data_IF_556753828526
#
_entry.id   IF_556753828526
#
_cell.length_a   1.000
_cell.length_b   1.000
_cell.length_c   1.000
_cell.angle_alpha   90.00
_cell.angle_beta   90.00
_cell.angle_gamma   90.00
#
_symmetry.space_group_name_H-M   'P 1'
#
loop_
_entity.id
_entity.type
_entity.pdbx_description
1 polymer ?
#
# COMPACT_ATOMS: atom_id res chain seq x y z
N UNK A 1 -13.70 0.50 -15.58
CA UNK A 1 -12.70 -0.35 -14.73
C UNK A 1 -13.65 1.29 -13.09
N UNK A 2 -13.32 0.64 -12.57
CA UNK A 2 -13.41 1.58 -11.56
C UNK A 2 -12.41 1.81 -10.45
N UNK A 3 -12.51 2.99 -9.97
CA UNK A 3 -11.60 3.73 -9.21
C UNK A 3 -11.89 3.37 -7.73
N UNK A 4 -12.60 3.01 -7.00
CA UNK A 4 -13.23 2.74 -5.64
C UNK A 4 -11.68 2.69 -4.68
N UNK A 5 -10.42 2.68 -5.18
CA UNK A 5 -9.59 2.90 -3.93
C UNK A 5 -9.35 1.38 -2.51
N UNK A 6 -10.44 0.73 -3.04
CA UNK A 6 -10.69 -0.42 -2.06
C UNK A 6 -9.37 -1.19 -1.21
N UNK A 7 -8.08 -1.44 -2.20
CA UNK A 7 -7.31 -1.93 -1.81
C UNK A 7 -5.64 -1.64 -1.51
N UNK A 8 -5.10 -1.19 -0.61
CA UNK A 8 -3.84 -0.38 -0.91
C UNK A 8 -2.70 -1.85 -0.73
N UNK A 9 -1.89 -1.94 -1.70
CA UNK A 9 -0.98 -2.84 -1.87
C UNK A 9 0.18 -2.66 -0.94
N UNK A 10 0.88 -3.48 -0.03
CA UNK A 10 2.06 -3.18 0.71
C UNK A 10 3.12 -4.27 0.29
N UNK A 11 4.33 -4.03 0.03
CA UNK A 11 5.32 -4.86 -0.38
C UNK A 11 6.26 -4.89 1.48
N UNK A 12 6.85 -5.58 1.40
CA UNK A 12 8.00 -5.41 2.56
C UNK A 12 9.12 -6.19 2.04
N UNK A 13 10.04 -5.43 2.86
CA UNK A 13 11.30 -6.15 2.72
C UNK A 13 11.84 -6.43 3.94
N UNK A 14 12.02 -7.72 3.77
CA UNK A 14 12.28 -8.28 5.35
C UNK A 14 13.85 -9.20 5.36
N UNK A 15 14.48 -9.45 6.67
CA UNK A 15 15.87 -10.30 6.72
C UNK A 15 14.86 -10.56 7.88
N UNK A 16 15.76 -12.15 7.94
CA UNK A 16 15.56 -12.54 8.99
C UNK A 16 17.00 -12.08 10.32
N UNK A 17 16.94 -12.27 11.36
CA UNK A 17 17.49 -12.21 12.70
C UNK A 17 18.77 -12.52 12.72
N UNK A 18 18.86 -13.82 12.07
CA UNK A 18 19.53 -14.74 11.49
C UNK A 18 20.80 -14.72 10.69
N UNK A 19 20.18 -13.87 9.53
CA UNK A 19 20.75 -13.20 8.62
C UNK A 19 21.74 -12.11 8.68
N UNK A 20 20.65 -11.05 9.61
CA UNK A 20 21.10 -9.58 10.02
C UNK A 20 22.56 -10.04 10.81
N UNK A 21 22.59 -10.77 11.84
CA UNK A 21 23.22 -10.72 12.98
C UNK A 21 24.64 -11.65 12.24
N UNK A 22 24.59 -11.64 11.10
CA UNK A 22 25.97 -12.20 9.95
C UNK A 22 26.88 -11.29 9.46
N UNK A 23 25.89 -10.50 9.33
CA UNK A 23 26.67 -8.83 8.41
C UNK A 23 27.04 -7.98 9.05
N UNK A 24 28.26 -7.42 9.07
CA UNK A 24 28.98 -6.26 9.71
C UNK A 24 27.91 -5.38 10.07
N UNK A 25 28.90 -3.90 10.60
CA UNK A 25 27.95 -3.41 10.71
C UNK A 25 27.92 -1.93 9.54
N UNK A 26 28.66 -2.12 8.38
CA UNK A 26 29.18 -1.67 7.86
C UNK A 26 28.25 -2.18 6.57
N UNK A 27 28.08 -3.25 6.58
CA UNK A 27 27.06 -3.96 5.45
C UNK A 27 25.07 -3.81 5.91
N UNK A 28 25.26 -4.05 7.32
CA UNK A 28 24.25 -3.78 7.96
C UNK A 28 23.55 -1.89 7.20
N UNK A 29 24.17 -1.50 7.37
CA UNK A 29 24.49 0.33 6.92
C UNK A 29 23.77 0.52 5.93
N UNK A 30 24.83 -0.43 4.70
CA UNK A 30 24.76 -0.10 3.26
C UNK A 30 23.08 -0.77 2.75
N UNK A 31 22.74 -1.81 3.28
CA UNK A 31 21.17 -2.45 3.42
C UNK A 31 20.04 -1.78 3.76
N UNK A 32 20.34 -0.96 5.00
CA UNK A 32 19.07 0.20 5.56
C UNK A 32 19.33 1.09 4.24
N UNK A 33 20.10 1.70 3.42
CA UNK A 33 20.47 3.16 2.42
C UNK A 33 19.65 2.03 1.65
N UNK A 34 20.21 1.35 0.95
CA UNK A 34 19.81 0.64 -0.36
C UNK A 34 18.51 0.01 -0.55
N UNK A 35 17.76 -0.16 0.95
CA UNK A 35 16.34 -0.34 0.93
C UNK A 35 15.82 1.22 1.07
N UNK A 36 16.04 2.00 1.65
CA UNK A 36 15.69 3.36 1.63
C UNK A 36 15.55 4.04 0.26
N UNK A 37 16.82 3.88 -0.76
CA UNK A 37 16.58 4.19 -1.90
C UNK A 37 15.89 3.37 -3.18
N UNK A 38 15.71 1.97 -2.57
CA UNK A 38 14.58 1.23 -3.23
C UNK A 38 13.55 1.58 -2.94
N UNK A 39 12.84 1.73 -2.00
CA UNK A 39 11.57 2.47 -1.70
C UNK A 39 11.04 3.83 -2.62
N UNK A 40 12.06 4.56 -2.34
CA UNK A 40 11.94 6.14 -2.96
C UNK A 40 11.59 5.52 -4.63
N UNK A 41 13.11 4.96 -5.41
CA UNK A 41 12.44 4.70 -6.21
C UNK A 41 11.19 3.73 -6.83
N UNK A 42 10.51 3.10 -5.88
CA UNK A 42 9.53 2.45 -6.52
C UNK A 42 8.50 2.83 -6.30
N UNK A 43 8.51 3.73 -5.15
CA UNK A 43 7.09 4.71 -5.11
C UNK A 43 6.83 6.12 -6.29
N UNK A 44 7.97 6.29 -6.84
CA UNK A 44 8.33 7.15 -7.87
C UNK A 44 7.64 6.44 -9.12
N UNK A 45 8.34 5.11 -9.53
CA UNK A 45 7.92 4.44 -10.48
C UNK A 45 6.49 4.16 -10.71
N UNK A 46 6.15 3.47 -9.56
CA UNK A 46 4.76 3.28 -9.43
C UNK A 46 3.56 4.08 -9.25
N UNK A 47 3.72 5.26 -9.34
CA UNK A 47 2.64 6.56 -9.82
C UNK A 47 2.84 6.70 -11.36
N UNK A 48 4.36 6.40 -11.50
CA UNK A 48 4.65 6.70 -13.02
C UNK A 48 3.75 5.21 -13.88
N UNK A 49 3.90 4.47 -13.49
CA UNK A 49 3.28 3.15 -14.01
C UNK A 49 1.64 3.43 -14.03
N UNK A 50 1.05 3.66 -13.01
CA UNK A 50 -0.51 3.89 -13.17
C UNK A 50 -1.02 4.80 -13.86
N UNK A 51 -0.21 6.41 -13.99
CA UNK A 51 -0.49 7.06 -14.78
C UNK A 51 -0.32 6.62 -16.31
N UNK A 52 0.85 5.84 -16.64
CA UNK A 52 0.75 5.87 -18.05
C UNK A 52 0.38 4.45 -18.17
N UNK A 53 -0.78 3.88 -17.36
CA UNK A 53 -0.86 2.65 -17.71
C UNK A 53 -2.49 3.07 -17.89
N UNK A 54 -3.27 4.19 -16.87
CA UNK A 54 -4.16 4.73 -16.73
C UNK A 54 -4.84 5.33 -18.52
N UNK A 55 -3.49 5.98 -18.94
CA UNK A 55 -3.05 7.19 -20.55
C UNK A 55 -3.50 5.92 -21.63
N UNK A 56 -2.90 4.75 -21.44
CA UNK A 56 -2.70 3.86 -22.65
C UNK A 56 -4.30 2.95 -22.45
N UNK A 57 -4.55 2.95 -21.46
CA UNK A 57 -6.53 2.26 -21.23
C UNK A 57 -7.18 3.52 -21.36
N UNK A 58 -7.22 4.22 -21.62
CA UNK A 58 -8.60 5.32 -21.42
C UNK A 58 -9.31 5.16 -22.48
N UNK A 59 -8.93 4.64 -24.12
CA UNK A 59 -9.60 4.74 -24.93
C UNK A 59 -10.16 3.55 -25.38
N UNK A 60 -9.99 2.55 -24.55
CA UNK A 60 -9.82 0.85 -24.43
C UNK A 60 -11.06 0.54 -23.30
N UNK A 61 -11.20 1.39 -22.25
CA UNK A 61 -12.19 0.98 -21.40
C UNK A 61 -12.77 2.24 -20.84
N UNK A 62 -13.79 2.21 -20.23
CA UNK A 62 -14.25 2.87 -19.78
C UNK A 62 -13.98 3.30 -18.16
N UNK A 63 -13.64 4.13 -17.92
CA UNK A 63 -12.94 4.69 -16.22
C UNK A 63 -13.84 5.11 -15.82
N UNK A 64 -14.23 4.84 -14.33
CA UNK A 64 -15.68 5.09 -13.50
C UNK A 64 -15.10 5.80 -12.50
N UNK A 65 -15.01 7.22 -12.16
CA UNK A 65 -14.93 7.67 -10.78
C UNK A 65 -16.26 7.35 -9.78
N UNK A 66 -15.87 6.91 -8.53
CA UNK A 66 -16.86 6.61 -7.61
C UNK A 66 -16.57 7.97 -6.41
N UNK A 67 -18.18 7.98 -5.73
CA UNK A 67 -18.24 8.56 -4.45
C UNK A 67 -17.25 7.49 -3.23
N UNK A 68 -16.16 7.66 -2.87
CA UNK A 68 -15.80 6.95 -2.30
C UNK A 68 -16.48 7.12 -0.46
N UNK A 69 -17.33 8.02 -0.25
CA UNK A 69 -17.57 8.14 0.98
C UNK A 69 -19.21 7.44 1.00
N UNK A 70 -19.85 7.84 -0.30
CA UNK A 70 -20.61 6.81 0.09
C UNK A 70 -20.58 5.08 0.22
N UNK A 71 -19.45 4.76 -0.53
CA UNK A 71 -18.84 3.05 -0.96
C UNK A 71 -19.00 2.90 0.77
N UNK A 72 -17.74 3.69 1.76
CA UNK A 72 -17.15 3.70 2.84
C UNK A 72 -18.92 3.45 3.71
N UNK A 73 -19.35 4.75 3.90
CA UNK A 73 -20.80 4.43 4.18
C UNK A 73 -21.55 3.14 4.12
N UNK A 74 -21.37 2.53 2.34
CA UNK A 74 -22.68 1.21 2.39
C UNK A 74 -21.69 -0.24 3.21
N UNK A 75 -20.26 -0.11 3.68
CA UNK A 75 -19.63 -0.73 3.32
C UNK A 75 -19.44 -1.23 5.14
N UNK A 76 -19.53 -0.32 6.11
CA UNK A 76 -19.87 -0.33 7.35
C UNK A 76 -20.13 -1.25 8.09
N UNK A 77 -21.40 -2.05 7.76
CA UNK A 77 -21.79 -3.43 8.84
C UNK A 77 -20.63 -4.62 8.08
N UNK A 78 -20.07 -4.71 6.63
CA UNK A 78 -18.55 -5.75 6.12
C UNK A 78 -17.57 -5.49 7.21
N UNK A 79 -17.56 -3.96 7.14
CA UNK A 79 -16.07 -3.67 8.11
C UNK A 79 -16.23 -3.92 9.90
N UNK A 80 -17.43 -3.41 9.82
CA UNK A 80 -17.21 -4.01 11.56
C UNK A 80 -17.73 -4.98 11.24
N UNK A 81 -18.01 -6.59 10.66
CA UNK A 81 -18.22 -7.47 11.20
C UNK A 81 -16.58 -8.20 10.63
N UNK A 82 -15.54 -7.73 9.67
CA UNK A 82 -14.47 -8.43 9.20
C UNK A 82 -13.18 -7.67 10.31
N UNK A 83 -13.20 -6.88 10.81
CA UNK A 83 -12.65 -6.32 12.26
C UNK A 83 -13.33 -6.33 13.70
N UNK A 84 -14.02 -7.39 14.06
CA UNK A 84 -14.81 -7.62 15.16
C UNK A 84 -13.66 -8.19 16.70
N UNK A 85 -12.87 -8.52 15.93
CA UNK A 85 -11.45 -9.22 16.61
C UNK A 85 -10.30 -8.50 16.82
N UNK A 86 -10.26 -7.41 16.39
CA UNK A 86 -9.12 -6.38 15.42
C UNK A 86 -9.81 -4.86 15.66
N UNK A 87 -10.51 -4.55 16.20
CA UNK A 87 -11.32 -3.01 16.80
C UNK A 87 -10.33 -2.23 17.34
N UNK A 88 -9.71 -3.04 18.34
CA UNK A 88 -8.69 -1.46 18.73
C UNK A 88 -7.54 -1.27 17.47
N UNK A 89 -7.22 -2.32 16.88
CA UNK A 89 -5.74 -2.10 15.63
C UNK A 89 -6.67 -1.41 14.60
N UNK A 90 -7.89 -1.79 14.14
CA UNK A 90 -8.78 -0.70 12.53
C UNK A 90 -8.82 0.41 13.56
N UNK A 91 -9.40 1.14 14.78
CA UNK A 91 -9.33 2.58 15.18
C UNK A 91 -7.81 2.75 15.20
N UNK A 92 -6.96 2.11 15.72
CA UNK A 92 -5.24 2.64 15.58
C UNK A 92 -4.84 3.28 14.30
N UNK A 93 -5.82 2.47 13.30
CA UNK A 93 -5.18 2.27 11.64
C UNK A 93 -5.81 4.01 11.57
N UNK A 94 -7.11 4.03 11.85
CA UNK A 94 -8.00 5.25 11.62
C UNK A 94 -7.73 6.49 11.85
N UNK A 95 -6.57 6.69 13.13
CA UNK A 95 -6.62 7.70 13.75
C UNK A 95 -5.29 7.96 13.36
N UNK A 96 -4.91 7.37 12.17
CA UNK A 96 -3.67 7.43 11.57
C UNK A 96 -3.88 8.86 10.42
N UNK A 97 -5.25 8.68 9.92
CA UNK A 97 -5.77 9.67 8.65
C UNK A 97 -5.43 11.38 9.18
#
# INVERSE_FOLDING_TARGET
>A
MLLDGHQLGVIELVITDAAWNKLTEAQQACLKIAAQECQAYNKELSEKVEEDTLAELGDKITVVEVNKDEWIAKSQDVIAEATADLADLYQQIQDLK
#
